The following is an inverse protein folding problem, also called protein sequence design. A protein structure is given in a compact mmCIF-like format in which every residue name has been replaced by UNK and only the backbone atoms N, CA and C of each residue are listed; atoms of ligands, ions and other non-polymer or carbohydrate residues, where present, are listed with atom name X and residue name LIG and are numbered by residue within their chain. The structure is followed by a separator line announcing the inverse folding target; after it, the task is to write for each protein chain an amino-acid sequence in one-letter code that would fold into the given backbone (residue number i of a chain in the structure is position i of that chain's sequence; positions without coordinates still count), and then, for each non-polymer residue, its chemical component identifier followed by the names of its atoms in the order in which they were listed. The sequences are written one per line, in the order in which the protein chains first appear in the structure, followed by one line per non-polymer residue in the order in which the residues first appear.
data_IF_667181897780
#
_entry.id   IF_667181897780
#
_cell.length_a   1.000
_cell.length_b   1.000
_cell.length_c   1.000
_cell.angle_alpha   90.00
_cell.angle_beta   90.00
_cell.angle_gamma   90.00
#
_symmetry.space_group_name_H-M   'P 1'
#
loop_
_entity.id
_entity.type
_entity.pdbx_description
1 polymer ?
#
# COMPACT_ATOMS: atom_id res chain seq x y z
N UNK A 1 15.90 -10.47 -1.59
CA UNK A 1 16.12 -11.78 -1.45
C UNK A 1 17.56 -11.41 -2.02
N UNK A 2 18.30 -10.89 -2.75
CA UNK A 2 19.51 -10.30 -3.08
C UNK A 2 20.22 -9.90 -2.03
N UNK A 3 19.88 -8.90 -1.21
CA UNK A 3 20.81 -8.74 -0.15
C UNK A 3 20.86 -9.88 1.32
N UNK A 4 20.01 -10.66 1.23
CA UNK A 4 19.94 -11.95 2.01
C UNK A 4 20.31 -13.02 2.11
N UNK A 5 20.91 -13.15 0.65
CA UNK A 5 21.69 -14.34 -0.08
C UNK A 5 23.08 -13.40 -0.98
N UNK A 6 23.55 -12.63 -0.51
CA UNK A 6 24.14 -12.59 -0.83
C UNK A 6 24.85 -12.19 -2.35
N UNK A 7 23.51 -12.09 -3.09
CA UNK A 7 23.56 -12.26 -4.69
C UNK A 7 24.01 -10.87 -4.92
N UNK A 8 24.77 -10.91 -6.38
CA UNK A 8 24.29 -9.32 -7.45
C UNK A 8 23.08 -8.97 -7.45
N UNK A 9 22.67 -7.48 -7.35
CA UNK A 9 21.45 -6.93 -8.14
C UNK A 9 21.48 -5.86 -7.70
N UNK A 10 20.27 -4.90 -8.52
CA UNK A 10 20.08 -3.07 -8.22
C UNK A 10 20.08 -2.97 -7.10
N UNK A 11 20.16 -3.41 -5.77
CA UNK A 11 19.72 -3.15 -4.65
C UNK A 11 18.77 -1.54 -4.31
N UNK A 12 19.90 -0.80 -5.19
CA UNK A 12 19.91 0.58 -5.23
C UNK A 12 18.48 1.45 -5.57
N UNK A 13 18.84 0.74 -7.44
CA UNK A 13 17.61 1.50 -8.02
C UNK A 13 16.22 0.12 -7.60
N UNK A 14 16.02 -0.56 -6.99
CA UNK A 14 15.48 -1.62 -6.15
C UNK A 14 14.55 -0.88 -5.42
N UNK A 15 15.48 -0.23 -3.88
CA UNK A 15 14.75 0.79 -3.03
C UNK A 15 14.18 1.64 -3.61
N UNK A 16 14.92 2.31 -4.24
CA UNK A 16 14.47 3.84 -4.85
C UNK A 16 13.19 3.65 -5.77
N UNK A 17 12.90 2.69 -6.22
CA UNK A 17 11.83 2.33 -7.38
C UNK A 17 10.32 1.60 -6.29
N UNK A 18 11.34 1.06 -5.26
CA UNK A 18 10.40 0.72 -4.33
C UNK A 18 9.67 1.80 -3.48
N UNK A 19 10.32 2.53 -3.15
CA UNK A 19 10.00 3.75 -2.33
C UNK A 19 9.04 4.61 -2.73
N UNK A 20 9.44 5.30 -4.40
CA UNK A 20 8.66 5.57 -5.42
C UNK A 20 7.16 4.93 -5.41
N UNK A 21 7.14 3.89 -5.43
CA UNK A 21 5.84 3.22 -5.47
C UNK A 21 5.02 3.28 -4.21
N UNK A 22 5.91 3.17 -3.17
CA UNK A 22 4.83 3.04 -1.60
C UNK A 22 4.71 4.58 -1.47
N UNK A 23 5.34 5.48 -1.92
CA UNK A 23 5.33 7.08 -1.91
C UNK A 23 4.03 7.25 -2.62
N UNK A 24 3.64 6.96 -4.15
CA UNK A 24 2.52 7.15 -5.11
C UNK A 24 1.29 6.40 -4.41
N UNK A 25 1.38 5.05 -3.97
CA UNK A 25 0.22 4.39 -3.29
C UNK A 25 -0.37 5.50 -2.33
N UNK A 26 0.33 6.00 -1.00
CA UNK A 26 0.01 6.69 0.06
C UNK A 26 -0.62 7.97 -0.24
N UNK A 27 0.08 8.50 -1.93
CA UNK A 27 -0.61 10.24 -1.76
C UNK A 27 -2.20 9.59 -3.07
N UNK A 28 -1.53 8.63 -4.02
CA UNK A 28 -2.74 9.06 -5.01
C UNK A 28 -3.84 7.59 -4.72
N UNK A 29 -3.48 6.81 -4.22
CA UNK A 29 -4.55 5.41 -3.88
C UNK A 29 -5.46 5.31 -2.71
N UNK A 30 -5.39 6.99 -1.66
CA UNK A 30 -6.13 7.35 -0.51
C UNK A 30 -7.07 8.11 -1.25
N UNK A 31 -8.17 7.86 -0.90
CA UNK A 31 -9.67 9.02 -1.09
C UNK A 31 -9.92 9.47 0.30
N UNK A 32 -9.71 11.21 0.41
CA UNK A 32 -10.51 12.04 1.34
C UNK A 32 -11.65 11.96 0.77
N UNK A 33 -12.34 11.84 0.09
CA UNK A 33 -13.86 11.69 0.04
C UNK A 33 -14.50 10.40 0.78
N UNK A 34 -13.78 9.41 0.57
CA UNK A 34 -14.62 8.05 1.42
C UNK A 34 -13.33 7.87 2.09
N UNK A 35 -12.24 8.21 3.08
CA UNK A 35 -11.82 8.42 3.89
C UNK A 35 -11.21 6.94 4.03
N UNK A 36 -10.51 6.41 2.95
CA UNK A 36 -10.04 4.91 2.99
C UNK A 36 -9.29 4.71 1.14
N UNK A 37 -8.24 3.90 1.15
CA UNK A 37 -7.53 3.35 0.47
C UNK A 37 -8.75 2.53 -0.45
N UNK A 38 -8.17 2.84 -2.19
CA UNK A 38 -9.20 2.62 -3.28
C UNK A 38 -8.43 1.46 -4.35
N UNK A 39 -8.88 0.92 -5.03
CA UNK A 39 -8.76 0.07 -5.61
C UNK A 39 -7.55 0.15 -6.75
N UNK A 40 -7.54 1.89 -7.28
CA UNK A 40 -6.93 1.96 -8.46
C UNK A 40 -6.61 3.53 -7.86
N UNK A 41 -5.69 4.25 -8.27
CA UNK A 41 -5.22 5.90 -8.19
C UNK A 41 -6.86 6.55 -8.66
N UNK A 42 -7.06 7.66 -7.77
CA UNK A 42 -7.86 9.09 -8.15
C UNK A 42 -9.24 7.85 -8.12
N UNK A 43 -9.79 6.82 -7.35
CA UNK A 43 -11.07 6.55 -7.35
C UNK A 43 -11.78 6.79 -6.42
N UNK A 44 -12.90 6.48 -6.20
CA UNK A 44 -13.71 6.29 -4.98
C UNK A 44 -14.12 5.12 -4.51
N UNK A 45 -13.44 4.12 -4.52
CA UNK A 45 -14.22 2.29 -4.49
C UNK A 45 -13.25 2.00 -4.48
N UNK A 46 -13.41 1.11 -2.40
CA UNK A 46 -12.62 0.68 -1.82
C UNK A 46 -12.96 -0.87 -2.87
N UNK A 47 -11.64 -2.31 -2.41
CA UNK A 47 -11.64 -3.49 -3.32
C UNK A 47 -11.25 -4.61 -2.05
N UNK A 48 -12.00 -5.36 -1.75
CA UNK A 48 -11.41 -6.49 -0.78
C UNK A 48 -9.85 -6.38 -0.51
N UNK A 49 -9.30 -6.76 -1.69
CA UNK A 49 -7.90 -6.63 -2.32
C UNK A 49 -6.73 -5.90 -1.29
N UNK A 50 -7.46 -4.64 -1.14
CA UNK A 50 -6.59 -3.92 0.31
C UNK A 50 -6.51 -4.51 1.74
N UNK A 51 -7.29 -5.50 2.01
CA UNK A 51 -7.09 -6.21 2.98
C UNK A 51 -5.69 -6.85 3.31
N UNK A 52 -5.22 -7.28 2.00
CA UNK A 52 -4.05 -7.66 1.44
C UNK A 52 -2.75 -6.90 2.23
N UNK A 53 -2.50 -5.38 1.99
CA UNK A 53 -1.84 -4.49 2.97
C UNK A 53 -0.75 -5.09 4.10
N UNK A 54 -1.64 -5.17 4.89
CA UNK A 54 -0.78 -5.58 5.89
C UNK A 54 -0.40 -7.36 6.00
N UNK A 55 -0.69 -7.67 5.07
CA UNK A 55 -0.19 -9.47 4.78
C UNK A 55 1.11 -9.54 4.35
N UNK A 56 1.49 -8.19 3.29
CA UNK A 56 2.46 -7.66 2.60
C UNK A 56 3.08 -6.98 3.11
N UNK A 57 3.27 -6.78 3.84
CA UNK A 57 3.83 -6.01 5.29
C UNK A 57 3.78 -4.41 4.55
N UNK A 58 2.90 -3.84 3.79
CA UNK A 58 3.00 -2.88 3.14
C UNK A 58 2.25 -1.37 3.99
N UNK A 59 1.53 -2.04 4.90
CA UNK A 59 0.91 -0.91 6.06
C UNK A 59 0.54 -1.33 7.44
N UNK A 60 0.85 -1.04 8.45
CA UNK A 60 0.52 -1.09 9.97
C UNK A 60 -0.77 -1.81 10.02
N UNK A 61 -1.20 -3.12 10.32
CA UNK A 61 -2.94 -3.72 11.03
C UNK A 61 -3.35 -2.52 11.61
N UNK A 62 -2.44 -1.76 12.75
CA UNK A 62 -2.85 -1.05 13.62
C UNK A 62 -2.97 0.63 12.97
N UNK A 63 -2.42 0.69 11.88
CA UNK A 63 -2.61 2.09 11.14
C UNK A 63 -4.19 2.58 10.83
N UNK A 64 -4.41 3.79 11.29
CA UNK A 64 -5.69 4.32 11.14
C UNK A 64 -6.17 4.60 9.88
N UNK A 65 -5.39 5.22 9.07
CA UNK A 65 -6.01 4.69 7.36
C UNK A 65 -6.33 3.23 6.81
N UNK A 66 -5.79 2.06 7.36
CA UNK A 66 -5.79 0.85 7.19
C UNK A 66 -7.21 0.26 7.95
N UNK A 67 -7.69 0.75 9.28
CA UNK A 67 -8.52 0.38 9.97
C UNK A 67 -9.66 1.18 9.16
N UNK A 68 -9.63 2.28 9.03
CA UNK A 68 -11.02 3.26 8.25
C UNK A 68 -11.00 2.67 7.24
N UNK A 69 -9.80 1.64 6.46
CA UNK A 69 -10.62 0.92 4.83
C UNK A 69 -10.59 -0.19 5.27
N UNK A 70 -10.54 -0.83 6.00
CA UNK A 70 -11.74 -1.89 6.60
C UNK A 70 -13.15 -2.02 6.95
N UNK A 71 -13.09 -0.72 7.76
CA UNK A 71 -14.72 -0.22 7.58
C UNK A 71 -14.98 0.05 6.11
N UNK A 72 -14.63 0.93 5.55
CA UNK A 72 -15.31 1.43 4.57
C UNK A 72 -15.40 -0.12 3.64
N UNK A 73 -14.75 -1.33 3.82
CA UNK A 73 -15.11 -2.17 2.91
C UNK A 73 -16.58 -3.12 4.06
N UNK A 74 -16.53 -3.06 4.93
CA UNK A 74 -17.21 -3.42 5.80
C UNK A 74 -18.70 -2.87 5.98
N UNK A 75 -18.97 -1.88 5.27
CA UNK A 75 -20.18 -1.12 4.95
C UNK A 75 -21.08 -1.38 4.15
#
# INVERSE_FOLDING_TARGET
MARRRGFPGGLATWTRVKDKIASGIFSDGWSEEIGAFTQYANCDVPDASLLLMPAVKFISPSDPRFRSTVSAIAA
#
